data_IF_051550478829
#
_entry.id   IF_051550478829
#
_cell.length_a   1.000
_cell.length_b   1.000
_cell.length_c   1.000
_cell.angle_alpha   90.00
_cell.angle_beta   90.00
_cell.angle_gamma   90.00
#
_symmetry.space_group_name_H-M   'P 1'
#
loop_
_entity.id
_entity.type
_entity.pdbx_description
1 polymer ?
#
# COMPACT_ATOMS: atom_id res chain seq x y z
N UNK A 1 9.15 6.27 21.43
CA UNK A 1 8.91 7.74 20.32
C UNK A 1 8.58 8.61 21.28
N UNK A 2 8.38 10.23 20.20
CA UNK A 2 7.11 11.07 20.88
C UNK A 2 6.46 11.41 19.45
N UNK A 3 5.68 12.73 20.03
CA UNK A 3 4.72 13.25 18.80
C UNK A 3 5.66 14.25 18.17
N UNK A 4 6.12 15.12 18.62
CA UNK A 4 6.72 16.26 18.00
C UNK A 4 7.91 15.66 17.18
N UNK A 5 8.48 14.51 17.26
CA UNK A 5 9.04 14.28 16.11
C UNK A 5 8.29 13.46 14.90
N UNK A 6 7.39 12.36 15.28
CA UNK A 6 6.57 12.01 14.79
C UNK A 6 6.00 12.88 13.57
N UNK A 7 5.89 13.61 14.08
CA UNK A 7 4.70 15.00 12.97
C UNK A 7 5.72 15.70 12.39
N UNK A 8 6.85 15.31 11.73
CA UNK A 8 7.75 15.86 11.21
C UNK A 8 7.72 16.70 9.26
N UNK A 9 7.52 17.53 9.34
CA UNK A 9 7.33 18.12 8.14
C UNK A 9 8.29 18.12 7.33
N UNK A 10 9.36 17.58 7.72
CA UNK A 10 10.61 17.49 7.12
C UNK A 10 10.63 16.95 5.55
N UNK A 11 10.99 17.79 4.26
CA UNK A 11 11.00 16.93 2.99
C UNK A 11 12.39 15.92 2.25
N UNK A 12 12.46 15.66 1.53
CA UNK A 12 13.94 15.21 0.77
C UNK A 12 14.55 16.40 0.49
N UNK A 13 15.87 16.75 0.58
CA UNK A 13 16.66 17.60 0.32
C UNK A 13 16.35 19.10 1.20
N UNK A 14 15.62 19.08 2.64
CA UNK A 14 15.33 20.83 3.32
C UNK A 14 16.76 20.25 4.09
N UNK A 15 17.51 21.58 4.15
CA UNK A 15 18.25 21.76 4.95
C UNK A 15 17.96 22.48 6.54
N UNK A 16 16.87 22.99 6.46
CA UNK A 16 16.10 23.65 7.85
C UNK A 16 15.00 22.96 8.07
N UNK A 17 14.66 22.84 9.56
CA UNK A 17 13.58 22.18 9.98
C UNK A 17 12.23 23.28 9.94
N UNK A 18 11.51 22.08 9.52
CA UNK A 18 10.27 23.23 9.01
C UNK A 18 9.02 23.14 10.21
N UNK A 19 8.94 24.15 10.51
CA UNK A 19 7.61 24.24 11.98
C UNK A 19 6.58 24.41 11.48
N UNK A 20 5.70 23.32 12.48
CA UNK A 20 3.99 23.61 11.96
C UNK A 20 3.54 25.03 12.54
N UNK A 21 3.91 25.76 13.19
CA UNK A 21 3.22 27.19 13.67
C UNK A 21 3.38 28.02 12.43
N UNK A 22 4.44 27.67 11.64
CA UNK A 22 5.11 28.53 10.51
C UNK A 22 4.78 27.89 9.42
N UNK A 23 3.85 27.17 9.12
CA UNK A 23 3.01 26.46 7.84
C UNK A 23 1.50 27.41 7.82
N UNK A 24 1.85 28.03 6.26
CA UNK A 24 0.42 29.07 5.46
C UNK A 24 -0.52 27.32 5.87
N UNK A 25 -1.55 27.83 6.48
CA UNK A 25 -3.26 27.13 6.86
C UNK A 25 -3.30 26.53 5.63
N UNK A 26 -3.79 27.88 4.31
CA UNK A 26 -4.15 27.47 2.97
C UNK A 26 -3.28 26.29 2.15
N UNK A 27 -1.63 25.92 2.82
CA UNK A 27 -0.52 25.55 1.94
C UNK A 27 0.01 24.25 3.04
N UNK A 28 -0.84 23.91 4.20
CA UNK A 28 -0.26 22.70 5.20
C UNK A 28 0.41 21.89 4.31
N UNK A 29 1.29 21.50 4.94
CA UNK A 29 2.33 20.63 4.15
C UNK A 29 1.95 18.95 3.85
N UNK A 30 0.83 18.44 5.51
CA UNK A 30 0.71 17.40 5.05
C UNK A 30 -0.98 16.95 4.00
N UNK A 31 -1.12 18.29 3.88
CA UNK A 31 -2.62 18.48 3.00
C UNK A 31 -2.00 18.43 1.31
N UNK A 32 -0.27 19.29 1.24
CA UNK A 32 -0.03 19.43 0.43
C UNK A 32 0.28 17.53 -0.36
N UNK A 33 0.61 16.90 1.17
CA UNK A 33 1.04 15.22 0.63
C UNK A 33 -0.01 14.69 -0.05
N UNK A 34 -1.48 15.03 0.24
CA UNK A 34 -2.50 14.58 -0.72
C UNK A 34 -2.81 14.69 -1.76
N UNK A 35 -2.54 16.09 -2.25
CA UNK A 35 -2.84 17.14 -3.47
C UNK A 35 -1.65 16.23 -4.78
N UNK A 36 -0.22 16.16 -3.86
CA UNK A 36 0.74 15.38 -4.31
C UNK A 36 0.21 14.22 -5.03
N UNK A 37 -0.25 13.58 -4.20
CA UNK A 37 -0.40 12.21 -4.68
C UNK A 37 -1.30 11.81 -5.73
N UNK A 38 -2.45 12.66 -5.66
CA UNK A 38 -4.00 12.70 -6.45
C UNK A 38 -3.33 13.21 -7.65
N UNK A 39 -2.34 14.39 -7.72
CA UNK A 39 -2.21 14.56 -9.19
C UNK A 39 -0.85 13.50 -9.74
N UNK A 40 -0.39 12.87 -8.89
CA UNK A 40 0.65 11.89 -9.61
C UNK A 40 0.19 10.83 -10.51
N UNK A 41 1.16 10.44 -11.73
CA UNK A 41 0.64 9.83 -12.53
C UNK A 41 0.61 8.11 -11.91
N UNK A 42 1.36 8.22 -11.11
CA UNK A 42 1.33 6.35 -10.51
C UNK A 42 0.01 6.69 -9.87
N UNK A 43 -0.45 7.28 -9.20
CA UNK A 43 -1.99 7.33 -8.12
C UNK A 43 -3.06 7.28 -9.74
N UNK A 44 -2.84 7.50 -10.14
CA UNK A 44 -3.74 7.46 -11.83
C UNK A 44 -3.87 6.75 -12.79
N UNK A 45 -2.60 5.88 -12.45
CA UNK A 45 -2.43 4.24 -12.80
C UNK A 45 -3.22 3.35 -12.24
N UNK A 46 -3.98 3.69 -10.69
CA UNK A 46 -4.60 2.66 -10.48
C UNK A 46 -6.36 2.53 -10.75
N UNK A 47 -6.20 3.22 -11.73
CA UNK A 47 -7.58 2.98 -12.16
C UNK A 47 -8.32 1.83 -13.05
N UNK A 48 -6.46 1.47 -13.63
CA UNK A 48 -6.91 0.53 -15.04
C UNK A 48 -5.88 -0.68 -14.22
N UNK A 49 -6.02 -0.91 -13.41
CA UNK A 49 -5.31 -2.02 -11.44
C UNK A 49 -6.57 -2.38 -10.70
N UNK A 50 -7.17 -3.88 -11.17
CA UNK A 50 -8.03 -4.41 -10.25
C UNK A 50 -7.52 -4.35 -9.20
N UNK A 51 -8.34 -4.38 -8.76
CA UNK A 51 -8.22 -4.90 -6.52
C UNK A 51 -8.77 -6.47 -6.65
N UNK A 52 -9.40 -7.17 -6.29
CA UNK A 52 -9.64 -8.24 -6.06
C UNK A 52 -10.68 -8.75 -7.21
N UNK A 53 -11.87 -8.19 -7.78
CA UNK A 53 -12.86 -9.06 -8.37
C UNK A 53 -11.73 -8.40 -10.29
N UNK A 54 -12.11 -9.07 -11.25
CA UNK A 54 -11.58 -8.60 -12.65
C UNK A 54 -12.24 -7.52 -12.82
N UNK A 55 -11.80 -6.94 -13.61
CA UNK A 55 -12.67 -5.46 -14.22
C UNK A 55 -13.46 -6.52 -15.38
N UNK A 56 -14.97 -6.32 -15.19
CA UNK A 56 -15.90 -6.77 -15.89
C UNK A 56 -16.23 -5.56 -16.41
N UNK A 57 -17.50 -6.26 -17.07
CA UNK A 57 -17.97 -4.85 -18.02
C UNK A 57 -19.44 -4.68 -16.91
N UNK A 58 -19.66 -4.83 -15.75
CA UNK A 58 -20.78 -4.07 -14.77
C UNK A 58 -20.08 -3.24 -14.20
N UNK A 59 -21.07 -1.97 -14.27
CA UNK A 59 -20.85 -0.48 -13.76
C UNK A 59 -20.41 -0.61 -11.93
N UNK A 60 -20.52 -1.52 -11.14
CA UNK A 60 -20.07 -1.37 -9.87
C UNK A 60 -18.61 -2.14 -9.07
N UNK A 61 -17.77 -2.44 -9.91
CA UNK A 61 -16.38 -3.24 -9.05
C UNK A 61 -15.61 -2.05 -8.94
N UNK A 62 -15.01 -2.03 -7.18
CA UNK A 62 -14.12 -0.74 -7.55
C UNK A 62 -12.81 -1.93 -7.49
N UNK A 63 -12.00 -0.70 -8.22
CA UNK A 63 -10.49 -0.57 -8.95
C UNK A 63 -9.35 -0.47 -7.71
N UNK A 64 -8.49 -0.59 -7.59
CA UNK A 64 -7.40 -0.14 -6.69
C UNK A 64 -7.06 1.37 -6.65
N UNK A 65 -7.71 2.21 -7.23
CA UNK A 65 -8.20 4.24 -7.02
C UNK A 65 -9.05 4.05 -6.49
N UNK A 66 -10.13 3.56 -6.85
CA UNK A 66 -11.51 3.92 -5.95
C UNK A 66 -11.19 3.19 -4.29
N UNK A 67 -10.78 1.97 -4.17
CA UNK A 67 -10.68 1.73 -2.90
C UNK A 67 -9.61 2.16 -2.52
N UNK A 68 -8.51 3.02 -2.70
CA UNK A 68 -7.45 3.63 -2.32
C UNK A 68 -8.09 4.85 -1.72
N UNK A 69 -9.08 5.73 -2.09
CA UNK A 69 -10.38 6.68 -2.22
C UNK A 69 -10.72 6.52 -1.05
N UNK A 70 -11.71 5.09 -0.99
CA UNK A 70 -12.17 5.12 0.06
C UNK A 70 -11.73 4.79 1.71
N UNK A 71 -10.30 4.07 1.45
CA UNK A 71 -9.39 3.78 2.63
C UNK A 71 -9.05 5.19 2.76
N UNK A 72 -8.40 6.24 2.19
CA UNK A 72 -8.20 7.39 2.55
C UNK A 72 -9.07 8.12 3.29
N UNK A 73 -10.64 8.03 2.86
CA UNK A 73 -11.84 8.91 3.53
C UNK A 73 -11.77 8.46 5.08
N UNK A 74 -11.55 6.84 5.16
CA UNK A 74 -11.58 6.04 6.62
C UNK A 74 -10.58 6.64 7.17
N UNK A 75 -9.38 6.81 6.59
CA UNK A 75 -8.24 7.21 7.22
C UNK A 75 -7.86 8.13 7.65
N UNK A 76 -8.70 9.43 7.07
CA UNK A 76 -8.53 10.91 7.57
C UNK A 76 -9.45 10.90 8.58
N UNK A 77 -10.65 10.15 8.99
CA UNK A 77 -11.73 10.08 9.97
C UNK A 77 -10.89 9.09 11.26
N UNK A 78 -10.17 8.59 11.17
CA UNK A 78 -9.40 7.57 12.20
C UNK A 78 -8.39 8.62 12.58
N UNK A 79 -7.58 9.60 11.52
CA UNK A 79 -6.28 10.10 12.30
C UNK A 79 -6.93 11.39 12.54
N UNK A 80 -8.30 11.98 12.58
CA UNK A 80 -9.22 13.26 13.28
C UNK A 80 -9.36 12.83 14.36
N UNK A 81 -9.85 11.72 14.63
CA UNK A 81 -10.85 11.15 16.05
C UNK A 81 -9.25 11.17 16.82
N UNK A 82 -8.50 10.52 16.54
CA UNK A 82 -6.91 9.93 17.24
C UNK A 82 -6.42 11.00 17.73
N UNK A 83 -6.13 12.05 16.50
CA UNK A 83 -5.45 13.52 16.85
C UNK A 83 -6.24 14.60 17.54
N UNK A 84 -7.55 14.12 17.88
CA UNK A 84 -8.52 15.10 18.71
C UNK A 84 -7.74 14.26 20.31
N UNK A 85 -7.84 13.22 20.89
CA UNK A 85 -7.76 12.58 21.83
C UNK A 85 -6.15 12.64 21.93
N UNK A 86 -5.16 12.41 21.24
CA UNK A 86 -3.71 13.18 21.12
C UNK A 86 -3.42 14.44 21.82
N UNK A 87 -4.32 15.64 21.04
CA UNK A 87 -4.12 16.88 21.51
C UNK A 87 -4.52 17.08 22.94
N UNK A 88 -5.80 16.07 23.31
CA UNK A 88 -6.35 16.60 24.61
C UNK A 88 -5.62 15.77 25.59
N UNK A 89 -4.67 14.84 25.22
CA UNK A 89 -3.61 13.90 26.55
C UNK A 89 -2.13 15.06 26.22
N UNK A 90 -2.03 15.86 25.19
CA UNK A 90 -0.96 15.95 25.15
C UNK A 90 -0.89 17.41 24.41
N UNK A 91 -2.01 18.61 25.76
CA UNK A 91 -1.68 20.09 25.33
C UNK A 91 -0.66 20.71 24.37
N UNK A 92 0.50 20.20 24.82
CA UNK A 92 1.76 20.93 24.07
C UNK A 92 1.96 20.75 22.58
N UNK A 93 1.36 19.94 21.95
CA UNK A 93 1.21 19.61 20.43
C UNK A 93 0.39 20.85 20.05
N UNK A 94 -0.62 21.65 20.44
CA UNK A 94 -1.44 22.56 19.86
C UNK A 94 -0.92 23.70 20.64
N UNK A 95 -0.65 24.28 21.51
CA UNK A 95 -0.28 25.32 22.05
C UNK A 95 1.01 25.52 22.20
N UNK A 96 2.06 25.22 22.17
CA UNK A 96 3.48 24.88 21.58
C UNK A 96 3.92 25.08 20.07
N UNK A 97 3.30 24.05 19.38
CA UNK A 97 3.94 23.67 18.12
C UNK A 97 2.83 24.32 17.03
N UNK A 98 1.62 23.99 18.03
CA UNK A 98 0.67 24.72 16.31
C UNK A 98 -0.11 23.33 15.79
N UNK A 99 0.00 22.21 16.22
CA UNK A 99 -0.74 20.90 15.81
C UNK A 99 -2.20 20.73 15.85
N UNK A 100 -2.95 20.36 14.73
CA UNK A 100 -4.34 20.30 15.03
C UNK A 100 -4.71 19.17 14.28
N UNK A 101 -6.03 18.40 15.49
CA UNK A 101 -6.49 16.86 14.90
C UNK A 101 -6.79 16.98 13.29
N UNK A 102 -6.71 17.78 12.87
CA UNK A 102 -6.83 17.48 10.83
C UNK A 102 -5.58 17.32 10.29
N UNK A 103 -4.58 17.79 11.14
CA UNK A 103 -2.87 17.64 10.70
C UNK A 103 -2.95 15.87 10.52
N UNK A 104 -3.18 15.01 11.69
CA UNK A 104 -2.53 13.98 11.79
C UNK A 104 -3.95 13.02 10.89
N UNK A 105 -5.05 13.70 10.95
CA UNK A 105 -6.41 13.59 9.49
C UNK A 105 -5.54 13.13 8.49
N UNK A 106 -4.89 14.71 8.03
CA UNK A 106 -3.97 14.33 6.61
C UNK A 106 -3.16 13.58 6.41
N UNK A 107 -2.68 13.26 7.16
CA UNK A 107 -1.18 12.65 7.39
C UNK A 107 -1.80 10.88 6.56
N UNK A 108 -3.02 10.65 7.63
CA UNK A 108 -3.25 9.40 7.80
C UNK A 108 -4.26 9.15 6.11
N UNK A 109 -4.53 10.11 5.94
CA UNK A 109 -5.86 9.93 4.47
C UNK A 109 -4.55 9.78 3.19
N UNK A 110 -3.02 10.91 3.32
CA UNK A 110 -2.46 10.84 2.41
C UNK A 110 -1.40 9.90 2.62
N UNK A 111 -0.79 8.83 3.21
CA UNK A 111 -0.57 7.61 3.68
C UNK A 111 -1.60 6.36 3.16
N UNK A 112 -2.57 6.57 3.29
CA UNK A 112 -3.34 5.77 3.04
C UNK A 112 -3.95 5.80 1.66
N UNK A 113 -4.12 6.66 1.00
CA UNK A 113 -4.25 6.93 -0.49
C UNK A 113 -3.16 6.77 -1.25
N UNK A 114 -2.00 6.55 -0.92
CA UNK A 114 -0.72 5.91 -1.37
C UNK A 114 -0.66 4.36 -0.90
N UNK A 115 -1.00 3.85 -0.36
CA UNK A 115 -0.66 2.27 0.19
C UNK A 115 -0.54 1.44 -0.79
N UNK A 116 -1.07 1.76 -2.06
CA UNK A 116 -1.51 0.73 -2.66
C UNK A 116 -0.82 0.74 -4.28
N UNK A 117 0.05 1.99 -3.99
CA UNK A 117 0.58 2.92 -5.49
C UNK A 117 1.37 2.06 -6.30
N UNK A 118 2.36 1.11 -5.33
CA UNK A 118 3.14 0.04 -5.62
C UNK A 118 3.19 -1.15 -6.18
N UNK A 119 1.65 -1.72 -5.63
CA UNK A 119 1.55 -2.60 -6.38
C UNK A 119 1.38 -3.19 -7.32
N UNK A 120 2.32 -4.34 -8.18
CA UNK A 120 1.95 -4.73 -9.77
C UNK A 120 0.76 -4.91 -10.46
N UNK A 121 0.44 -5.23 -11.59
CA UNK A 121 -0.70 -5.48 -12.22
C UNK A 121 -0.83 -6.76 -11.95
N UNK A 122 -2.60 -7.28 -11.93
CA UNK A 122 -2.88 -8.65 -11.19
C UNK A 122 -2.52 -8.48 -9.84
N UNK A 123 -2.16 -7.04 -8.95
CA UNK A 123 -2.53 -7.37 -7.70
C UNK A 123 -1.39 -8.15 -6.90
N UNK A 124 -1.60 -9.18 -5.63
CA UNK A 124 -0.73 -10.02 -4.85
C UNK A 124 -0.25 -10.79 -6.30
N UNK A 125 -1.33 -11.60 -6.31
CA UNK A 125 -0.90 -12.28 -7.85
C UNK A 125 0.27 -12.12 -8.66
N UNK A 126 0.79 -10.76 -9.14
CA UNK A 126 1.52 -9.97 -9.74
C UNK A 126 2.63 -10.11 -8.96
N UNK A 127 2.54 -9.78 -7.56
CA UNK A 127 3.85 -9.60 -6.20
C UNK A 127 4.19 -10.93 -6.53
N UNK A 128 3.62 -12.47 -6.52
CA UNK A 128 4.06 -13.80 -6.24
C UNK A 128 4.85 -14.21 -7.68
N UNK A 129 3.85 -13.27 -8.54
CA UNK A 129 4.55 -13.86 -10.24
C UNK A 129 5.91 -13.18 -10.72
N UNK A 130 6.15 -11.84 -9.98
CA UNK A 130 7.64 -11.57 -9.74
C UNK A 130 8.26 -12.39 -8.87
N UNK A 131 8.41 -12.25 -8.24
CA UNK A 131 9.09 -13.13 -6.71
C UNK A 131 9.33 -14.51 -7.52
N UNK A 132 8.48 -15.61 -8.25
CA UNK A 132 8.60 -16.75 -8.67
C UNK A 132 9.20 -16.72 -9.76
N UNK A 133 9.63 -15.88 -10.69
CA UNK A 133 10.09 -15.44 -11.72
C UNK A 133 11.76 -15.85 -11.33
N UNK A 134 12.09 -15.06 -9.63
CA UNK A 134 13.35 -15.20 -9.70
C UNK A 134 13.64 -16.59 -8.73
N UNK A 135 12.97 -16.82 -8.00
CA UNK A 135 12.89 -18.08 -7.21
C UNK A 135 13.24 -19.52 -8.09
N UNK A 136 11.80 -19.47 -8.77
CA UNK A 136 11.83 -20.94 -9.76
C UNK A 136 12.03 -20.73 -11.00
N UNK A 137 11.74 -19.53 -11.67
CA UNK A 137 11.78 -19.17 -13.32
C UNK A 137 12.89 -18.88 -13.74
N UNK A 138 13.51 -18.26 -14.83
CA UNK A 138 14.34 -18.70 -15.40
C UNK A 138 15.25 -17.05 -14.70
N UNK A 139 14.56 -15.86 -13.76
CA UNK A 139 15.33 -15.12 -12.93
C UNK A 139 16.21 -15.79 -12.20
N UNK A 140 16.62 -17.05 -11.69
CA UNK A 140 17.44 -17.86 -10.55
C UNK A 140 18.78 -18.01 -11.50
N UNK A 141 19.03 -17.68 -12.65
CA UNK A 141 20.31 -17.46 -13.31
C UNK A 141 21.38 -16.44 -12.81
N UNK A 142 20.84 -15.30 -12.04
CA UNK A 142 21.29 -14.33 -11.28
C UNK A 142 21.51 -14.25 -9.96
N UNK A 143 21.22 -15.43 -9.31
CA UNK A 143 21.65 -15.66 -8.04
C UNK A 143 23.39 -15.15 -7.82
N UNK A 144 24.02 -16.02 -8.31
CA UNK A 144 24.96 -15.75 -7.89
C UNK A 144 26.17 -14.63 -8.18
N UNK A 145 24.97 -13.69 -8.67
CA UNK A 145 25.31 -12.05 -9.17
C UNK A 145 25.23 -10.95 -7.84
N UNK A 146 24.23 -12.01 -6.81
CA UNK A 146 23.31 -10.82 -6.07
C UNK A 146 24.31 -11.23 -5.07
N UNK A 147 23.82 -10.44 -3.80
CA UNK A 147 23.92 -10.27 -2.89
C UNK A 147 22.80 -11.43 -1.77
N UNK A 148 22.59 -11.88 -0.68
CA UNK A 148 21.40 -12.71 -0.11
C UNK A 148 20.30 -11.80 -0.29
N UNK A 149 20.56 -10.26 0.26
CA UNK A 149 19.47 -8.84 0.36
C UNK A 149 18.82 -8.92 -0.69
N UNK A 150 19.93 -8.54 -1.91
CA UNK A 150 19.31 -7.43 -3.22
C UNK A 150 18.46 -8.95 -3.71
N UNK A 151 18.74 -10.20 -4.27
CA UNK A 151 18.19 -11.65 -4.41
C UNK A 151 17.21 -11.39 -3.46
N UNK A 152 16.77 -11.46 -1.80
CA UNK A 152 15.58 -11.50 -1.53
C UNK A 152 14.53 -10.64 -2.14
N UNK A 153 15.37 -9.34 -1.97
CA UNK A 153 14.00 -8.26 -2.69
C UNK A 153 13.16 -8.77 -3.74
N UNK A 154 14.01 -9.29 -4.93
CA UNK A 154 13.25 -9.78 -6.13
C UNK A 154 12.58 -11.37 -5.80
N UNK A 155 13.25 -12.16 -5.45
CA UNK A 155 12.28 -13.36 -4.88
C UNK A 155 10.91 -12.99 -3.97
N UNK A 156 10.67 -12.21 -2.83
CA UNK A 156 10.04 -11.58 -1.93
C UNK A 156 9.13 -10.42 -2.51
N UNK A 157 9.18 -10.02 -3.77
CA UNK A 157 9.06 -8.67 -4.48
C UNK A 157 7.70 -8.32 -3.59
N UNK A 158 7.63 -6.72 -3.15
CA UNK A 158 6.88 -6.14 -2.41
C UNK A 158 6.25 -4.65 -2.65
N UNK A 159 4.69 -4.61 -2.64
CA UNK A 159 4.20 -3.78 -3.02
C UNK A 159 4.52 -2.16 -2.55
N UNK A 160 4.47 -2.56 -0.69
CA UNK A 160 4.73 -1.38 -0.02
C UNK A 160 6.09 -0.84 -0.18
N UNK A 161 7.19 -2.24 -0.42
CA UNK A 161 8.58 -1.55 -0.89
C UNK A 161 8.69 -1.48 -2.20
N UNK A 162 8.30 -1.20 -3.32
CA UNK A 162 7.96 -1.00 -4.43
C UNK A 162 7.35 0.91 -4.47
N UNK A 163 6.31 0.82 -3.17
CA UNK A 163 5.32 1.82 -2.99
C UNK A 163 6.23 3.31 -2.61
N UNK A 164 7.22 2.63 -1.95
CA UNK A 164 8.27 3.22 -1.14
C UNK A 164 9.37 4.13 -1.61
N UNK A 165 9.48 3.19 -3.07
CA UNK A 165 10.45 3.73 -4.02
C UNK A 165 9.84 4.34 -5.06
N UNK A 166 8.79 4.24 -5.42
CA UNK A 166 7.93 5.23 -5.76
C UNK A 166 7.29 6.34 -5.65
N UNK A 167 7.42 6.95 -4.38
CA UNK A 167 7.47 7.87 -3.35
C UNK A 167 8.49 8.71 -3.32
N UNK A 168 9.88 8.28 -3.14
CA UNK A 168 10.70 8.94 -3.12
C UNK A 168 12.02 8.54 -4.45
N UNK A 169 11.48 8.12 -5.15
CA UNK A 169 13.02 7.91 -6.47
C UNK A 169 13.19 8.93 -6.74
N UNK A 170 14.32 9.21 -6.91
CA UNK A 170 14.94 10.74 -7.77
C UNK A 170 15.65 10.10 -9.42
N UNK A 171 15.09 10.75 -10.04
CA UNK A 171 15.13 10.57 -11.67
C UNK A 171 15.12 11.89 -12.23
N UNK A 172 15.87 11.92 -13.48
CA UNK A 172 16.65 13.05 -14.70
C UNK A 172 14.77 13.67 -14.76
N UNK A 173 15.01 15.33 -13.63
CA UNK A 173 14.00 16.26 -13.62
C UNK A 173 12.87 16.05 -12.35
N UNK A 174 13.57 15.02 -11.47
CA UNK A 174 12.63 15.36 -10.39
C UNK A 174 13.23 14.33 -9.27
N UNK A 175 13.94 14.72 -8.43
CA UNK A 175 14.94 14.54 -7.33
C UNK A 175 14.13 14.30 -6.08
N UNK A 176 13.71 13.05 -5.12
CA UNK A 176 13.27 12.90 -3.66
C UNK A 176 11.64 12.48 -4.15
N UNK A 177 11.27 11.92 -5.71
CA UNK A 177 10.06 11.66 -5.82
C UNK A 177 8.93 12.69 -5.92
N UNK A 178 7.98 12.30 -5.03
CA UNK A 178 6.81 13.27 -5.00
C UNK A 178 7.15 14.40 -3.17
N UNK A 179 8.60 13.86 -2.95
CA UNK A 179 8.78 15.09 -1.61
C UNK A 179 8.47 15.10 -0.82
N UNK A 180 7.36 14.29 -0.21
CA UNK A 180 6.43 13.90 0.70
C UNK A 180 6.81 14.22 1.96
N UNK A 181 6.01 14.87 3.23
CA UNK A 181 6.85 14.76 4.32
C UNK A 181 6.88 13.82 4.98
N UNK A 182 8.38 13.85 5.90
CA UNK A 182 8.84 12.77 6.25
C UNK A 182 7.10 11.97 7.42
N UNK A 183 6.79 12.59 8.51
CA UNK A 183 5.44 11.72 8.94
C UNK A 183 4.56 11.15 7.99
N UNK A 184 4.27 11.64 6.79
CA UNK A 184 3.52 10.74 5.90
C UNK A 184 4.23 9.41 5.11
N UNK A 185 5.55 9.90 5.12
CA UNK A 185 6.47 8.55 4.41
C UNK A 185 6.34 7.60 5.56
N UNK A 186 6.90 7.95 6.81
CA UNK A 186 6.67 7.15 8.18
C UNK A 186 5.17 6.64 8.33
N UNK A 187 4.60 7.18 8.23
CA UNK A 187 3.08 6.82 8.34
C UNK A 187 2.41 5.65 7.28
N UNK A 188 3.48 5.60 6.16
CA UNK A 188 2.91 5.27 4.91
C UNK A 188 3.97 3.63 4.92
N UNK A 189 4.77 3.35 5.41
CA UNK A 189 5.75 2.25 5.71
C UNK A 189 5.18 1.18 6.41
N UNK A 190 4.54 0.42 5.95
CA UNK A 190 3.59 -0.57 7.01
C UNK A 190 5.33 -1.25 7.44
N UNK A 191 5.89 -1.69 7.22
CA UNK A 191 7.20 -2.82 7.20
C UNK A 191 8.47 -2.11 7.48
N UNK A 192 8.86 -1.20 8.34
CA UNK A 192 10.40 -0.17 8.25
C UNK A 192 11.25 -1.16 8.19
N UNK A 193 11.69 -2.24 7.78
CA UNK A 193 12.93 -2.76 7.59
C UNK A 193 13.09 -3.58 6.08
N UNK A 194 14.49 -4.13 6.42
CA UNK A 194 14.73 -4.88 4.82
C UNK A 194 14.06 -6.17 4.60
N UNK A 195 14.39 -7.10 3.55
CA UNK A 195 13.77 -7.82 3.53
C UNK A 195 14.32 -9.49 3.72
N UNK A 196 15.25 -9.26 4.73
CA UNK A 196 16.25 -9.76 5.20
C UNK A 196 16.09 -9.63 6.78
N UNK A 197 16.30 -9.87 7.74
CA UNK A 197 16.05 -11.67 7.66
C UNK A 197 14.13 -11.61 7.37
N UNK A 198 13.71 -12.50 7.29
CA UNK A 198 12.28 -12.82 6.78
C UNK A 198 11.29 -13.31 7.58
N UNK A 199 10.31 -12.60 8.31
CA UNK A 199 9.75 -13.07 9.57
C UNK A 199 10.44 -13.44 10.86
N UNK A 200 11.28 -12.54 11.14
CA UNK A 200 12.29 -13.43 12.25
C UNK A 200 11.75 -12.94 13.39
N UNK A 201 10.29 -12.77 13.90
CA UNK A 201 9.65 -12.86 15.00
C UNK A 201 8.17 -12.88 14.23
N UNK A 202 7.23 -12.69 15.33
CA UNK A 202 5.81 -12.61 15.25
C UNK A 202 5.27 -11.56 15.30
N UNK A 203 6.06 -10.15 15.66
CA UNK A 203 5.95 -9.17 15.46
C UNK A 203 5.52 -8.51 14.23
N UNK A 204 4.41 -7.46 14.37
CA UNK A 204 3.31 -7.01 13.25
C UNK A 204 4.64 -6.16 12.09
N UNK A 205 5.59 -5.98 12.27
CA UNK A 205 6.60 -5.05 11.70
C UNK A 205 7.36 -5.76 10.80
N UNK A 206 7.47 -7.15 11.46
CA UNK A 206 8.36 -8.29 10.85
C UNK A 206 7.39 -8.83 9.95
N UNK A 207 6.57 -8.87 9.93
CA UNK A 207 5.13 -9.49 8.91
C UNK A 207 5.69 -9.75 7.45
N UNK A 208 6.80 -8.26 6.80
CA UNK A 208 6.86 -8.42 5.34
C UNK A 208 8.39 -7.29 5.33
N UNK A 209 8.40 -6.57 4.40
CA UNK A 209 9.70 -5.42 3.88
C UNK A 209 8.88 -3.81 3.63
N UNK A 210 9.47 -3.41 3.59
CA UNK A 210 8.76 -1.87 3.60
C UNK A 210 9.98 -1.06 1.98
N UNK A 211 11.23 -1.51 2.34
CA UNK A 211 11.99 -0.71 1.40
C UNK A 211 13.28 -1.82 0.58
N UNK A 212 13.36 -1.74 -0.49
CA UNK A 212 14.33 -2.15 -1.24
C UNK A 212 15.54 -1.91 -0.53
N UNK A 213 16.72 -2.57 -0.64
CA UNK A 213 18.03 -2.68 -0.66
C UNK A 213 18.80 -0.87 -1.19
N UNK A 214 18.05 -0.88 -2.31
CA UNK A 214 18.56 0.77 -3.18
C UNK A 214 17.62 1.92 -2.87
N UNK A 215 16.69 1.79 -1.64
CA UNK A 215 16.26 3.07 -0.67
C UNK A 215 16.02 2.56 0.54
N UNK A 216 17.13 1.78 0.78
CA UNK A 216 17.87 1.87 2.49
C UNK A 216 17.80 3.55 3.11
N UNK A 217 18.63 4.02 2.36
CA UNK A 217 19.61 5.30 3.05
C UNK A 217 18.24 6.06 2.69
N UNK A 218 17.56 6.53 1.80
CA UNK A 218 16.16 7.16 1.58
C UNK A 218 15.39 6.65 3.22
N UNK A 219 15.05 5.91 3.72
CA UNK A 219 14.25 4.71 4.33
C UNK A 219 15.20 5.43 5.98
N UNK A 220 16.25 5.34 5.72
CA UNK A 220 17.07 5.54 7.40
C UNK A 220 16.74 6.73 7.58
N UNK A 221 17.12 7.78 6.72
CA UNK A 221 16.81 9.77 6.69
C UNK A 221 15.56 9.62 7.30
N UNK A 222 15.02 9.06 7.03
CA UNK A 222 13.09 8.88 6.97
C UNK A 222 12.98 8.94 8.67
N UNK A 223 13.72 7.82 8.86
CA UNK A 223 13.24 6.95 10.34
C UNK A 223 14.44 8.19 11.24
N UNK A 224 15.39 8.60 11.28
CA UNK A 224 15.99 8.89 11.64
C UNK A 224 15.53 11.04 12.29
N UNK A 225 15.02 11.44 11.47
CA UNK A 225 14.29 12.61 11.47
C UNK A 225 13.13 12.14 12.74
N UNK A 226 11.98 11.11 12.30
CA UNK A 226 11.06 10.76 13.03
C UNK A 226 11.45 9.66 14.25
N UNK A 227 12.46 10.11 14.97
CA UNK A 227 13.12 9.26 15.54
C UNK A 227 12.04 7.82 16.03
N UNK A 228 12.06 7.32 15.34
CA UNK A 228 11.79 5.70 15.33
C UNK A 228 12.86 5.17 16.05
N UNK A 229 12.04 3.82 17.15
CA UNK A 229 12.62 2.97 17.64
C UNK A 229 13.82 2.20 16.84
N UNK A 230 14.95 1.96 16.64
CA UNK A 230 15.81 1.08 16.44
C UNK A 230 15.83 -0.29 16.74
N UNK A 231 15.31 -1.24 15.62
CA UNK A 231 15.08 -2.45 16.07
C UNK A 231 16.33 -3.25 15.51
N UNK A 232 17.27 -2.69 14.78
CA UNK A 232 18.45 -3.27 13.57
C UNK A 232 19.38 -4.55 14.60
N UNK A 233 19.25 -5.60 14.09
CA UNK A 233 20.41 -6.96 14.19
C UNK A 233 20.77 -7.32 13.31
N UNK A 234 22.02 -7.96 13.52
CA UNK A 234 22.90 -8.56 13.14
C UNK A 234 23.12 -7.71 12.04
N UNK A 235 23.21 -6.68 11.98
CA UNK A 235 23.57 -5.81 10.43
C UNK A 235 22.49 -5.72 9.49
N UNK A 236 21.23 -6.13 9.90
CA UNK A 236 20.17 -5.82 8.71
C UNK A 236 18.63 -5.05 10.13
N UNK A 237 18.80 -3.38 8.92
CA UNK A 237 18.32 -2.31 9.57
C UNK A 237 16.56 -2.75 9.77
N UNK A 238 16.39 -2.44 10.80
CA UNK A 238 14.65 -2.29 10.99
C UNK A 238 14.22 -1.36 12.24
N UNK A 239 13.03 -1.14 11.83
CA UNK A 239 12.78 0.04 13.19
C UNK A 239 11.32 -0.33 13.36
N UNK A 240 11.06 0.17 14.17
CA UNK A 240 9.39 0.25 14.60
C UNK A 240 8.74 1.06 13.92
N UNK A 241 7.16 0.69 14.12
CA UNK A 241 6.30 1.14 12.69
C UNK A 241 6.34 2.58 13.79
N UNK A 242 5.93 3.46 12.15
CA UNK A 242 5.31 4.78 12.99
C UNK A 242 3.95 4.80 13.52
N UNK A 243 3.59 5.18 14.75
CA UNK A 243 2.18 5.52 15.42
C UNK A 243 1.16 5.42 14.20
N UNK A 244 1.06 6.53 13.43
CA UNK A 244 0.27 6.13 12.59
C UNK A 244 -0.02 5.20 11.52
N UNK A 245 1.05 4.69 11.48
CA UNK A 245 0.93 3.17 10.33
C UNK A 245 -0.26 2.41 10.96
N UNK A 246 -0.48 2.51 12.12
CA UNK A 246 -1.27 1.54 12.53
C UNK A 246 -2.91 2.05 12.35
N UNK A 247 -3.29 3.55 12.22
CA UNK A 247 -4.07 3.92 11.49
C UNK A 247 -4.49 4.17 10.36
N UNK A 248 -3.59 3.90 9.39
CA UNK A 248 -3.69 3.72 7.92
C UNK A 248 -3.61 2.24 7.80
N UNK A 249 -3.03 1.30 8.56
CA UNK A 249 -3.48 -0.63 8.76
C UNK A 249 -4.85 -1.00 8.96
N UNK A 250 -5.43 0.03 9.71
CA UNK A 250 -7.01 -0.43 10.63
C UNK A 250 -7.81 0.07 9.31
N UNK A 251 -7.30 1.26 8.72
CA UNK A 251 -8.23 1.77 7.70
C UNK A 251 -8.33 1.02 6.44
N UNK A 252 -7.26 0.43 5.93
CA UNK A 252 -7.62 -0.58 4.81
C UNK A 252 -8.03 -1.69 5.27
N UNK A 253 -7.83 -2.18 6.73
CA UNK A 253 -8.51 -3.55 6.82
C UNK A 253 -10.12 -3.26 7.00
N UNK A 254 -10.44 -2.23 7.39
CA UNK A 254 -11.97 -1.81 7.65
C UNK A 254 -12.40 -1.96 5.79
N UNK A 255 -11.94 -1.53 5.04
CA UNK A 255 -12.24 -1.59 3.98
C UNK A 255 -12.65 -2.70 3.19
N UNK A 256 -10.76 -3.41 3.29
CA UNK A 256 -10.79 -4.68 3.07
C UNK A 256 -12.03 -5.68 3.62
N UNK A 257 -12.83 -5.81 5.21
CA UNK A 257 -13.03 -6.25 5.34
C UNK A 257 -14.75 -6.15 5.11
N UNK A 258 -15.61 -4.70 4.88
CA UNK A 258 -16.70 -4.18 4.36
C UNK A 258 -17.22 -3.94 3.43
N UNK A 259 -16.23 -3.52 2.34
CA UNK A 259 -16.13 -3.54 1.03
C UNK A 259 -15.97 -4.42 -0.08
N UNK A 260 -15.10 -5.15 0.25
CA UNK A 260 -14.74 -5.88 -0.55
C UNK A 260 -16.41 -7.46 -0.52
N UNK A 261 -16.98 -7.07 0.60
CA UNK A 261 -18.35 -7.91 1.31
C UNK A 261 -19.41 -7.24 1.14
N UNK A 262 -19.05 -6.10 0.68
CA UNK A 262 -20.63 -5.26 0.13
C UNK A 262 -20.36 -5.43 -1.67
N UNK A 263 -18.76 -5.66 -2.11
CA UNK A 263 -18.58 -6.00 -3.36
C UNK A 263 -19.34 -7.44 -4.02
N UNK A 264 -19.12 -8.79 -3.11
CA UNK A 264 -19.60 -9.69 -3.51
C UNK A 264 -20.79 -10.36 -3.24
N UNK A 265 -21.82 -9.31 -2.78
CA UNK A 265 -23.13 -9.18 -2.21
C UNK A 265 -23.90 -8.68 -3.78
N UNK A 266 -23.13 -7.56 -4.01
CA UNK A 266 -23.51 -6.78 -5.68
C UNK A 266 -23.11 -7.86 -6.31
N UNK A 267 -22.25 -8.35 -6.43
CA UNK A 267 -21.79 -9.64 -7.54
C UNK A 267 -22.55 -10.62 -7.75
N UNK A 268 -23.54 -10.86 -6.79
CA UNK A 268 -24.17 -12.09 -6.17
C UNK A 268 -23.27 -13.24 -5.51
N UNK A 269 -22.21 -13.04 -5.79
CA UNK A 269 -21.34 -14.44 -5.42
C UNK A 269 -21.37 -14.37 -3.49
N UNK A 270 -22.40 -13.68 -2.74
CA UNK A 270 -23.00 -13.77 -1.54
C UNK A 270 -24.17 -13.31 -1.36
N UNK A 271 -25.31 -14.48 -0.69
CA UNK A 271 -26.21 -14.25 -0.81
C UNK A 271 -26.96 -13.05 -0.16
N UNK A 272 -27.44 -11.86 -0.41
CA UNK A 272 -27.81 -10.77 0.32
C UNK A 272 -28.37 -10.91 1.57
N UNK A 273 -29.60 -12.25 1.82
CA UNK A 273 -30.12 -12.59 3.29
C UNK A 273 -28.93 -12.78 4.14
N UNK A 274 -27.72 -13.16 3.55
CA UNK A 274 -26.62 -13.10 4.47
C UNK A 274 -26.14 -11.98 5.60
N UNK A 275 -26.38 -10.94 4.89
CA UNK A 275 -25.66 -9.70 4.89
C UNK A 275 -25.82 -8.77 6.47
N UNK A 276 -26.93 -8.98 6.83
CA UNK A 276 -27.75 -8.46 8.30
C UNK A 276 -26.86 -9.27 8.65
N UNK A 277 -26.64 -10.88 8.82
CA UNK A 277 -26.35 -12.24 9.51
C UNK A 277 -24.96 -11.96 10.09
N UNK A 278 -23.92 -11.40 9.27
CA UNK A 278 -22.66 -10.79 9.32
C UNK A 278 -22.08 -9.30 9.15
N UNK A 279 -23.39 -8.61 9.89
CA UNK A 279 -23.08 -7.23 9.98
C UNK A 279 -23.62 -6.85 11.34
N UNK A 280 -24.47 -7.66 11.79
CA UNK A 280 -25.73 -7.44 12.72
C UNK A 280 -24.92 -7.10 14.29
N UNK A 281 -23.46 -7.59 14.57
CA UNK A 281 -23.21 -7.46 15.66
C UNK A 281 -22.23 -5.32 15.72
N UNK A 282 -21.95 -5.40 14.24
CA UNK A 282 -21.27 -3.70 13.65
C UNK A 282 -22.74 -3.11 13.89
N UNK A 283 -23.62 -3.53 13.17
CA UNK A 283 -25.24 -2.60 13.33
C UNK A 283 -26.04 -2.12 14.21
N UNK A 284 -25.89 -3.72 15.41
CA UNK A 284 -26.88 -3.59 16.12
C UNK A 284 -27.51 -2.70 17.15
N UNK A 285 -26.84 -1.66 17.53
CA UNK A 285 -26.24 -0.53 18.27
C UNK A 285 -27.18 0.57 17.59
N UNK A 286 -27.14 0.69 15.97
CA UNK A 286 -27.21 2.31 15.91
C UNK A 286 -28.13 1.47 14.34
N UNK A 287 -28.54 0.37 14.01
CA UNK A 287 -29.68 0.36 13.01
C UNK A 287 -30.96 1.38 13.26
N UNK A 288 -31.76 1.80 12.21
CA UNK A 288 -33.07 2.08 12.81
C UNK A 288 -33.69 1.37 11.46
N UNK A 289 -34.13 -0.16 12.18
CA UNK A 289 -34.90 -1.35 11.47
C UNK A 289 -36.04 -1.24 10.50
N UNK A 290 -36.79 0.39 10.63
CA UNK A 290 -37.54 0.65 10.14
C UNK A 290 -37.32 1.30 8.70
N UNK A 291 -36.37 2.11 8.56
CA UNK A 291 -35.74 2.80 8.13
C UNK A 291 -35.25 1.64 7.29
N UNK A 292 -34.56 0.82 6.92
CA UNK A 292 -33.45 -0.53 6.75
C UNK A 292 -35.19 -1.07 5.93
N UNK A 293 -35.92 -1.60 6.63
CA UNK A 293 -36.53 -2.34 5.68
C UNK A 293 -37.93 -1.49 4.40
N UNK A 294 -37.68 -0.16 4.46
CA UNK A 294 -37.87 0.77 3.38
C UNK A 294 -37.32 0.96 2.55
N UNK A 295 -36.21 0.72 2.58
CA UNK A 295 -34.97 0.70 1.06
C UNK A 295 -35.62 -0.40 0.30
N UNK A 296 -36.03 0.16 -1.10
CA UNK A 296 -36.80 -0.53 -1.69
C UNK A 296 -35.51 -1.77 -2.78
N UNK A 297 -34.01 -1.21 -2.54
CA UNK A 297 -33.47 -2.41 -3.75
C UNK A 297 -31.96 -2.62 -2.59
N UNK A 298 -31.55 -3.58 -2.97
CA UNK A 298 -30.29 -4.41 -2.59
C UNK A 298 -29.18 -3.37 -1.71
N UNK A 299 -28.65 -2.56 -2.83
CA UNK A 299 -27.63 -1.42 -3.16
C UNK A 299 -27.42 -1.12 -1.99
N UNK A 300 -28.90 -0.17 -1.73
CA UNK A 300 -29.41 0.83 -0.85
C UNK A 300 -29.43 0.56 0.65
N UNK A 301 -29.61 -0.61 1.09
CA UNK A 301 -29.48 -1.50 1.65
C UNK A 301 -28.66 -2.18 2.43
N UNK A 302 -27.40 -2.30 1.78
CA UNK A 302 -25.95 -2.83 1.59
C UNK A 302 -25.41 -1.44 2.26
N UNK A 303 -25.17 -0.28 1.12
CA UNK A 303 -24.76 0.59 1.44
C UNK A 303 -25.16 1.59 3.12
N UNK A 304 -26.52 1.28 3.40
CA UNK A 304 -26.55 1.50 4.94
C UNK A 304 -25.93 0.88 5.79
N UNK A 305 -25.67 -0.64 5.35
CA UNK A 305 -24.97 -1.56 7.00
C UNK A 305 -23.87 -0.88 7.05
N UNK A 306 -23.26 -1.02 5.69
CA UNK A 306 -21.72 -0.42 5.07
C UNK A 306 -21.71 1.32 6.08
N UNK A 307 -22.30 1.41 6.04
CA UNK A 307 -22.19 2.90 6.64
C UNK A 307 -22.20 3.10 8.06
N UNK A 308 -23.07 2.16 8.73
CA UNK A 308 -22.91 1.43 9.89
C UNK A 308 -21.60 1.14 10.40
N UNK A 309 -21.53 0.09 9.85
CA UNK A 309 -20.53 -1.07 10.19
C UNK A 309 -19.01 0.05 10.00
N UNK A 310 -18.67 0.71 8.92
CA UNK A 310 -17.68 0.85 8.85
C UNK A 310 -17.32 2.49 9.99
N UNK A 311 -18.47 3.19 10.66
CA UNK A 311 -18.63 4.02 11.72
C UNK A 311 -18.36 3.22 12.92
N UNK A 312 -18.87 2.00 12.94
CA UNK A 312 -18.68 1.64 14.32
C UNK A 312 -16.56 0.74 14.37
N UNK A 313 -16.43 0.37 13.25
CA UNK A 313 -15.46 -0.12 13.87
C UNK A 313 -14.25 0.74 13.49
N UNK A 314 -14.45 2.26 12.78
CA UNK A 314 -13.38 3.88 12.75
C UNK A 314 -13.34 3.71 14.29
N UNK A 315 -14.73 3.82 15.26
CA UNK A 315 -14.64 3.89 17.17
C UNK A 315 -14.08 3.18 17.49
N UNK A 316 -13.99 1.93 16.87
CA UNK A 316 -13.71 0.69 17.70
C UNK A 316 -11.91 1.25 17.44
N UNK A 317 -11.62 0.88 16.24
CA UNK A 317 -9.73 1.00 16.00
C UNK A 317 -9.78 2.47 16.64
N UNK A 318 -10.14 3.45 17.16
CA UNK A 318 -9.51 4.91 17.35
C UNK A 318 -9.39 4.35 19.28
N UNK A 319 -10.84 4.01 19.50
CA UNK A 319 -10.65 3.54 21.22
C UNK A 319 -9.27 2.70 21.50
N UNK A 320 -8.84 1.42 20.25
CA UNK A 320 -8.01 0.73 20.92
C UNK A 320 -6.89 1.18 20.73
N UNK A 321 -6.47 2.21 19.83
CA UNK A 321 -5.18 2.91 19.28
C UNK A 321 -4.86 3.92 20.70
N UNK A 322 -5.63 4.54 21.10
CA UNK A 322 -6.12 5.48 21.84
C UNK A 322 -5.40 4.70 23.70
N UNK A 323 -6.30 3.71 23.46
CA UNK A 323 -5.84 2.65 24.93
C UNK A 323 -4.49 1.99 24.81
N UNK A 324 -4.14 2.03 23.93
CA UNK A 324 -2.73 1.26 23.48
C UNK A 324 -1.42 2.00 23.10
N UNK A 325 -1.70 3.72 23.37
CA UNK A 325 -1.10 4.27 22.73
C UNK A 325 0.61 4.39 23.30
N UNK A 326 0.74 4.21 24.80
CA UNK A 326 1.89 3.90 25.12
C UNK A 326 2.53 3.07 24.67
N UNK A 327 2.04 1.72 24.66
CA UNK A 327 2.57 0.49 24.09
C UNK A 327 2.94 0.74 22.30
N UNK A 328 2.05 1.22 21.86
CA UNK A 328 2.63 1.82 20.62
C UNK A 328 3.91 2.99 20.36
N UNK A 329 3.59 3.55 21.11
CA UNK A 329 4.91 4.53 21.18
C UNK A 329 6.71 3.68 21.68
N UNK A 330 5.99 2.71 22.11
CA UNK A 330 7.47 1.93 23.07
C UNK A 330 7.55 0.91 21.91
N UNK A 331 7.10 0.63 20.91
CA UNK A 331 7.04 -0.76 20.25
C UNK A 331 7.17 -1.92 21.10
N UNK A 332 6.11 -2.15 22.02
CA UNK A 332 5.48 -3.03 22.18
C UNK A 332 4.27 -3.52 21.95
N UNK A 333 3.88 -2.68 21.54
CA UNK A 333 2.19 -2.91 20.40
C UNK A 333 2.37 -3.70 19.55
N UNK A 334 1.89 -5.09 19.56
CA UNK A 334 3.02 -6.37 18.51
C UNK A 334 1.75 -6.94 17.32
N UNK A 335 0.72 -6.56 17.39
CA UNK A 335 -0.51 -6.68 16.14
C UNK A 335 -1.38 -5.65 15.61
N UNK A 336 -2.53 -6.08 14.58
CA UNK A 336 -3.24 -4.91 13.98
C UNK A 336 -3.75 -4.13 15.46
N UNK A 337 -4.70 -3.27 14.91
CA UNK A 337 -5.61 -2.60 15.72
C UNK A 337 -6.63 -3.66 15.72
N UNK A 338 -7.36 -3.93 14.68
CA UNK A 338 -8.36 -4.97 14.50
C UNK A 338 -8.32 -6.63 15.28
N UNK A 339 -6.91 -6.77 15.54
CA UNK A 339 -6.62 -7.76 16.02
C UNK A 339 -6.98 -8.25 17.53
N UNK A 340 -7.15 -7.12 17.96
CA UNK A 340 -7.70 -6.85 19.78
C UNK A 340 -9.15 -5.80 19.82
N UNK A 341 -9.61 -5.77 18.85
CA UNK A 341 -11.00 -5.47 18.57
C UNK A 341 -12.44 -6.38 19.22
N UNK A 342 -13.47 -6.30 19.55
CA UNK A 342 -14.19 -6.46 20.49
C UNK A 342 -15.04 -7.48 19.15
N UNK A 343 -14.87 -7.07 18.09
CA UNK A 343 -15.71 -7.17 16.64
C UNK A 343 -14.10 -8.60 16.23
N UNK A 344 -13.72 -8.54 16.39
CA UNK A 344 -12.50 -9.60 15.83
C UNK A 344 -13.20 -11.07 14.84
N UNK A 345 -13.91 -11.68 16.21
CA UNK A 345 -14.35 -12.44 15.48
C UNK A 345 -15.63 -12.14 14.50
N UNK A 346 -16.75 -11.15 14.57
CA UNK A 346 -17.32 -10.86 13.67
C UNK A 346 -16.92 -10.50 11.94
N UNK A 347 -15.25 -9.65 12.21
CA UNK A 347 -14.03 -9.63 11.34
C UNK A 347 -13.73 -10.86 10.14
N UNK A 348 -13.59 -11.71 11.23
CA UNK A 348 -12.75 -13.32 10.89
C UNK A 348 -13.95 -13.30 10.15
N UNK A 349 -15.11 -13.65 10.47
CA UNK A 349 -16.80 -14.26 9.84
C UNK A 349 -16.91 -13.83 8.52
N UNK A 350 -16.78 -12.52 8.51
CA UNK A 350 -17.08 -11.88 7.24
C UNK A 350 -15.87 -12.30 6.12
N UNK A 351 -14.48 -11.43 6.51
CA UNK A 351 -13.15 -11.98 5.76
C UNK A 351 -13.30 -14.11 5.18
N UNK A 352 -13.59 -14.58 5.92
CA UNK A 352 -13.62 -16.03 5.90
C UNK A 352 -14.61 -15.96 4.60
N UNK A 353 -15.77 -15.35 4.77
CA UNK A 353 -16.99 -15.65 3.60
C UNK A 353 -16.41 -14.83 2.34
N UNK A 354 -15.91 -13.70 2.46
CA UNK A 354 -15.12 -13.05 1.28
C UNK A 354 -14.34 -13.83 0.12
N UNK A 355 -12.93 -14.83 1.32
CA UNK A 355 -12.16 -15.18 0.66
C UNK A 355 -12.82 -16.76 0.00
N UNK A 356 -13.96 -17.33 0.66
CA UNK A 356 -14.61 -18.74 0.01
C UNK A 356 -15.20 -18.38 -1.02
N UNK A 357 -15.93 -17.12 -1.16
CA UNK A 357 -17.06 -16.82 -2.04
C UNK A 357 -16.45 -15.86 -3.09
N UNK A 358 -15.73 -14.82 -3.18
CA UNK A 358 -15.16 -13.80 -3.79
C UNK A 358 -13.60 -14.27 -4.47
N UNK A 359 -12.57 -14.57 -3.45
CA UNK A 359 -11.11 -14.54 -3.39
C UNK A 359 -11.08 -15.53 -4.44
N UNK A 360 -11.47 -16.77 -3.69
CA UNK A 360 -11.57 -18.25 -4.79
C UNK A 360 -12.80 -18.07 -6.10
N UNK A 361 -13.17 -17.29 -6.34
CA UNK A 361 -14.32 -17.34 -7.49
C UNK A 361 -13.35 -17.88 -8.54
N UNK A 362 -13.69 -18.39 -9.74
CA UNK A 362 -13.44 -19.08 -11.04
C UNK A 362 -12.79 -17.86 -11.71
N UNK A 363 -13.25 -16.63 -11.62
CA UNK A 363 -13.17 -15.23 -12.44
C UNK A 363 -11.68 -14.80 -11.69
N UNK A 364 -11.87 -15.10 -10.46
CA UNK A 364 -10.17 -14.40 -10.22
C UNK A 364 -9.08 -14.83 -10.26
N UNK A 365 -9.42 -16.79 -10.11
CA UNK A 365 -8.61 -17.95 -10.56
C UNK A 365 -7.35 -17.99 -11.81
N UNK A 366 -8.96 -17.66 -12.97
CA UNK A 366 -8.44 -17.74 -14.09
C UNK A 366 -7.89 -16.18 -14.35
N UNK A 367 -7.86 -14.90 -13.85
CA UNK A 367 -7.35 -13.69 -13.99
C UNK A 367 -5.75 -13.78 -13.45
N UNK A 368 -5.67 -14.62 -12.32
CA UNK A 368 -4.39 -15.15 -11.82
C UNK A 368 -3.55 -15.53 -12.62
N UNK A 369 -4.53 -16.99 -13.09
CA UNK A 369 -3.07 -17.60 -14.18
C UNK A 369 -3.05 -17.25 -15.32
N UNK A 370 -3.47 -16.03 -15.74
CA UNK A 370 -3.21 -15.25 -16.84
C UNK A 370 -1.81 -14.36 -16.48
N UNK A 371 -2.17 -13.63 -15.06
CA UNK A 371 -1.51 -12.82 -14.36
C UNK A 371 0.39 -13.68 -15.15
N UNK A 372 0.08 -14.63 -14.40
CA UNK A 372 1.58 -15.03 -13.92
C UNK A 372 2.22 -15.49 -15.81
N UNK A 373 1.42 -15.73 -16.45
CA UNK A 373 1.99 -16.00 -17.66
C UNK A 373 2.48 -14.63 -18.64
N UNK A 374 1.48 -13.93 -18.46
CA UNK A 374 1.64 -12.37 -18.57
C UNK A 374 3.10 -11.84 -17.94
N UNK A 375 3.40 -11.85 -17.04
CA UNK A 375 4.57 -11.11 -16.01
C UNK A 375 5.65 -12.18 -16.77
N UNK A 376 5.77 -13.17 -16.42
CA UNK A 376 6.85 -13.93 -16.87
C UNK A 376 7.10 -13.51 -18.03
N UNK A 377 6.59 -13.67 -18.93
CA UNK A 377 6.55 -13.50 -20.83
C UNK A 377 7.55 -11.94 -20.42
N UNK A 378 6.90 -10.90 -19.55
CA UNK A 378 7.27 -9.42 -19.56
C UNK A 378 8.78 -9.05 -19.05
N UNK A 379 9.01 -9.79 -18.00
CA UNK A 379 9.75 -9.85 -17.25
C UNK A 379 11.27 -10.66 -18.05
N UNK A 380 10.80 -12.08 -18.34
CA UNK A 380 12.08 -12.54 -19.25
C UNK A 380 12.15 -12.04 -20.49
N UNK A 381 11.58 -11.10 -21.37
CA UNK A 381 11.65 -10.20 -22.22
C UNK A 381 12.76 -8.95 -21.78
N UNK A 382 12.09 -8.31 -20.96
CA UNK A 382 12.87 -6.91 -20.70
C UNK A 382 14.60 -7.53 -19.99
N UNK A 383 14.43 -8.68 -19.13
CA UNK A 383 15.43 -8.61 -18.47
C UNK A 383 16.33 -8.86 -19.31
N UNK A 384 16.22 -9.96 -20.28
CA UNK A 384 16.91 -10.46 -21.38
C UNK A 384 17.38 -8.84 -22.31
N UNK A 385 16.86 -8.31 -22.78
CA UNK A 385 17.35 -7.27 -23.62
C UNK A 385 18.26 -6.44 -22.99
N UNK A 386 17.80 -5.69 -21.51
CA UNK A 386 18.64 -4.80 -20.78
C UNK A 386 19.70 -5.50 -20.46
N UNK A 387 20.11 -6.92 -20.27
CA UNK A 387 21.15 -7.15 -20.38
C UNK A 387 22.01 -7.72 -21.46
N UNK A 388 21.42 -7.85 -22.61
CA UNK A 388 21.98 -8.30 -23.66
C UNK A 388 22.98 -6.79 -24.10
N UNK A 389 22.19 -5.52 -23.91
CA UNK A 389 22.50 -4.48 -24.49
C UNK A 389 23.54 -4.11 -23.63
N UNK A 390 23.53 -3.97 -21.78
CA UNK A 390 25.48 -3.75 -21.27
C UNK A 390 25.89 -4.48 -21.80
N UNK A 391 25.86 -5.70 -21.77
CA UNK A 391 26.47 -6.84 -22.34
C UNK A 391 27.51 -6.46 -23.48
N UNK A 392 26.79 -5.29 -24.28
CA UNK A 392 27.26 -5.25 -25.97
C UNK A 392 27.06 -6.07 -26.87
N UNK A 393 25.84 -6.94 -26.58
CA UNK A 393 25.45 -8.26 -27.25
C UNK A 393 23.82 -8.51 -27.66
N UNK A 394 23.47 -6.89 -27.89
CA UNK A 394 21.83 -6.79 -28.08
C UNK A 394 21.49 -7.13 -29.86
N UNK A 395 20.78 -8.08 -29.47
CA UNK A 395 20.21 -8.39 -31.07
C UNK A 395 19.15 -7.23 -31.22
N UNK A 396 18.83 -7.25 -32.69
CA UNK A 396 17.71 -6.25 -33.22
C UNK A 396 16.96 -6.05 -32.45
N UNK A 397 16.35 -7.47 -32.30
CA UNK A 397 15.26 -7.40 -31.42
C UNK A 397 14.80 -6.82 -29.81
N UNK A 398 16.23 -6.81 -29.36
CA UNK A 398 16.64 -6.43 -27.96
C UNK A 398 16.32 -5.07 -28.23
N UNK A 399 16.96 -4.50 -28.89
CA UNK A 399 16.73 -2.65 -29.42
C UNK A 399 15.51 -2.36 -29.48
N UNK A 400 14.87 -3.49 -30.73
CA UNK A 400 13.23 -2.99 -30.47
C UNK A 400 12.64 -2.66 -29.08
N UNK A 401 12.79 -3.96 -28.17
CA UNK A 401 12.53 -3.81 -26.90
C UNK A 401 12.51 -2.58 -25.88
N UNK A 402 13.79 -2.30 -25.94
CA UNK A 402 14.00 -1.44 -25.06
C UNK A 402 13.61 -0.05 -25.40
N UNK A 403 13.47 0.39 -27.06
CA UNK A 403 13.04 1.44 -27.61
C UNK A 403 11.36 1.19 -27.20
N UNK A 404 10.49 0.32 -26.74
CA UNK A 404 9.26 0.56 -26.16
C UNK A 404 9.26 0.55 -24.51
N UNK A 405 10.39 0.71 -23.83
CA UNK A 405 10.43 1.12 -22.68
C UNK A 405 10.36 2.74 -22.39
N UNK A 406 9.43 3.32 -21.23
CA UNK A 406 10.16 4.63 -21.12
C UNK A 406 11.26 5.23 -20.44
N UNK A 407 11.25 6.31 -21.15
CA UNK A 407 13.07 6.79 -21.06
C UNK A 407 12.84 7.15 -19.88
N UNK A 408 12.21 6.94 -18.64
CA UNK A 408 12.69 6.50 -17.24
C UNK A 408 13.48 5.93 -16.79
N UNK A 409 13.70 4.87 -17.41
CA UNK A 409 14.72 3.44 -17.21
C UNK A 409 16.47 3.59 -17.39
N UNK A 410 17.19 3.63 -16.52
CA UNK A 410 18.75 3.73 -16.74
C UNK A 410 19.23 2.13 -17.53
N UNK A 411 18.90 1.78 -19.08
CA UNK A 411 19.45 0.80 -19.82
C UNK A 411 20.46 0.89 -19.12
N UNK A 412 22.15 1.36 -18.86
CA UNK A 412 23.08 1.32 -18.75
C UNK A 412 23.91 1.55 -17.62
N UNK A 413 22.71 1.12 -16.46
CA UNK A 413 22.73 0.92 -14.90
C UNK A 413 24.25 -0.12 -14.83
N UNK A 414 25.66 -0.16 -14.38
CA UNK A 414 26.30 -1.17 -13.77
C UNK A 414 25.84 -1.89 -12.90
N UNK A 415 25.27 -1.89 -11.89
CA UNK A 415 24.80 -3.24 -10.98
C UNK A 415 23.80 -3.77 -11.66
N UNK A 416 23.92 -5.46 -11.68
CA UNK A 416 22.64 -6.26 -11.87
C UNK A 416 21.56 -5.77 -11.34
N UNK A 417 21.86 -5.78 -9.85
CA UNK A 417 20.72 -5.48 -8.98
C UNK A 417 19.80 -4.71 -9.77
N UNK A 418 20.16 -3.15 -9.97
CA UNK A 418 19.53 -2.59 -10.44
C UNK A 418 19.15 -2.06 -11.32
N UNK A 419 19.40 -2.93 -12.63
CA UNK A 419 18.99 -3.49 -14.08
C UNK A 419 17.55 -4.29 -13.74
N UNK A 420 17.93 -5.25 -13.09
CA UNK A 420 17.13 -6.06 -12.99
C UNK A 420 15.88 -5.63 -11.77
N UNK A 421 16.33 -4.83 -10.92
CA UNK A 421 15.03 -4.03 -10.21
C UNK A 421 14.09 -3.77 -10.85
N UNK A 422 15.01 -2.39 -11.60
CA UNK A 422 14.21 -1.48 -12.20
C UNK A 422 13.46 -2.10 -13.84
N UNK A 423 13.84 -3.38 -14.03
CA UNK A 423 12.76 -3.73 -15.11
C UNK A 423 11.14 -4.09 -14.20
N UNK A 424 11.68 -4.81 -12.97
CA UNK A 424 10.38 -5.33 -12.04
C UNK A 424 9.58 -4.15 -11.28
N UNK A 425 10.27 -3.64 -11.49
CA UNK A 425 9.20 -1.95 -11.26
C UNK A 425 8.95 -1.22 -12.15
N UNK A 426 9.18 -1.44 -13.35
CA UNK A 426 8.49 -1.00 -14.78
C UNK A 426 7.72 -1.78 -14.49
N UNK A 427 7.60 -3.06 -14.73
CA UNK A 427 6.19 -4.02 -15.40
C UNK A 427 5.67 -4.08 -14.13
N UNK A 428 6.01 -3.88 -12.63
CA UNK A 428 5.08 -3.60 -11.63
C UNK A 428 4.22 -1.97 -12.28
N UNK A 429 4.82 -1.32 -12.80
CA UNK A 429 4.11 0.69 -13.03
C UNK A 429 3.42 0.11 -14.05
N UNK A 430 3.08 -0.85 -14.37
CA UNK A 430 2.14 -1.45 -15.35
C UNK A 430 0.42 -1.81 -15.64
N UNK A 431 -0.19 -0.80 -16.12
CA UNK A 431 -1.69 -1.32 -15.21
C UNK A 431 -1.82 -2.43 -15.88
N UNK A 432 -2.98 -3.24 -15.97
CA UNK A 432 -3.74 -4.31 -15.99
C UNK A 432 -3.74 -5.04 -17.48
N UNK A 433 -4.61 -3.75 -18.24
CA UNK A 433 -4.75 -3.82 -19.71
C UNK A 433 -3.62 -3.54 -20.48
N UNK A 434 -2.61 -2.27 -19.63
CA UNK A 434 -0.92 -2.11 -20.65
C UNK A 434 -0.31 -3.62 -20.16
N UNK A 435 -0.26 -4.55 -19.43
CA UNK A 435 0.24 -5.51 -19.38
C UNK A 435 0.17 -6.75 -20.43
N UNK A 436 -1.42 -6.61 -20.45
CA UNK A 436 -1.60 -7.49 -21.22
C UNK A 436 -1.64 -7.24 -22.60
N UNK A 437 -1.63 -5.37 -22.98
CA UNK A 437 -1.14 -5.56 -24.43
C UNK A 437 -0.18 -5.82 -24.81
N UNK A 438 0.40 -5.35 -23.89
CA UNK A 438 2.62 -5.40 -24.52
C UNK A 438 2.38 -6.89 -24.42
N UNK A 439 2.09 -7.98 -23.60
CA UNK A 439 2.28 -9.35 -23.95
C UNK A 439 1.75 -9.92 -25.12
N UNK A 440 0.45 -9.38 -25.56
CA UNK A 440 -0.08 -9.72 -27.04
C UNK A 440 1.26 -9.29 -27.98
N UNK A 441 1.72 -7.77 -27.84
CA UNK A 441 2.26 -7.79 -29.17
C UNK A 441 3.55 -8.17 -29.31
N UNK A 442 4.30 -8.53 -28.05
CA UNK A 442 5.70 -9.74 -27.52
C UNK A 442 4.91 -10.52 -28.51
N UNK A 443 3.93 -11.45 -27.69
CA UNK A 443 3.67 -12.81 -28.55
C UNK A 443 2.70 -12.74 -30.15
N UNK A 444 3.08 -11.48 -30.90
CA UNK A 444 2.11 -11.44 -32.27
C UNK A 444 0.82 -11.45 -32.12
N UNK A 445 0.00 -11.56 -31.10
CA UNK A 445 -1.46 -12.03 -31.22
C UNK A 445 -2.06 -11.09 -31.58
N UNK A 446 -1.76 -9.59 -31.26
CA UNK A 446 -2.70 -8.38 -31.98
C UNK A 446 -2.07 -7.23 -32.53
N UNK A 447 -2.59 -6.58 -33.41
CA UNK A 447 -2.12 -5.46 -34.24
C UNK A 447 -2.60 -4.28 -33.53
#
# INVERSE_FOLDING_TARGET
>A
MNWEQLLSLKRFGDNHKRLRKEQDETRLGFEVDYDRIIFSAEFRSLQDKTQVIPLSQTDFVHTRLTHSLEVSVVGRTLGRLAGKQLIEKYPHLQNIHGYQANDFGAIVAAAALAHDIGNPPFGHSGEKAIGEYFKTGAGKQYKSELTDKEYQDLCDFEGNANGFKILTESRVGREGGIRLSYATLGAFTKYPKESLPKKPTKHITDKKYGFFQGDKEAFQDVADELGLINRSKDGNISYARHPLTFLVEAADDICYTIIDFEDGINLGLIQEEFALEYLIKLVRNSIQTKKYHQLSNTQDRISYLRALAINTLINEAVSVFIENEEAILNDTFQTGLLDKSKYEAQIKDIINISVNNVYQSKEVVEKEIMGYRVLNTLLGTYIAAINNDYNGTASNYDKLILNTLSGTINTNEDLIYKRLLSVCNYVASLSDSRAILIYKKIKGIAF
#
